data_IF_505280228472
#
_entry.id   IF_505280228472
#
_cell.length_a   1.000
_cell.length_b   1.000
_cell.length_c   1.000
_cell.angle_alpha   90.00
_cell.angle_beta   90.00
_cell.angle_gamma   90.00
#
_symmetry.space_group_name_H-M   'P 1'
#
loop_
_entity.id
_entity.type
_entity.pdbx_description
1 polymer ?
#
# COMPACT_ATOMS: atom_id res chain seq x y z
N UNK A 1 -9.19 -19.61 -10.40
CA UNK A 1 -9.19 -17.98 -9.96
C UNK A 1 -7.81 -17.72 -10.45
N UNK A 2 -7.72 -16.44 -11.29
CA UNK A 2 -6.36 -16.08 -11.50
C UNK A 2 -6.22 -14.75 -11.04
N UNK A 3 -4.85 -14.70 -10.52
CA UNK A 3 -4.70 -13.65 -10.06
C UNK A 3 -3.02 -13.18 -9.59
N UNK A 4 -2.71 -11.88 -9.35
CA UNK A 4 -1.47 -12.04 -8.74
C UNK A 4 -0.98 -12.60 -7.40
N UNK A 5 0.26 -13.17 -6.76
CA UNK A 5 0.68 -13.48 -6.25
C UNK A 5 0.71 -12.49 -5.24
N UNK A 6 0.22 -12.91 -3.53
CA UNK A 6 0.05 -12.25 -2.47
C UNK A 6 -1.25 -11.49 -2.35
N UNK A 7 -2.28 -12.09 -2.93
CA UNK A 7 -3.66 -10.94 -3.53
C UNK A 7 -4.31 -11.34 -2.46
N UNK A 8 -4.03 -12.27 -1.63
CA UNK A 8 -5.04 -12.84 -0.64
C UNK A 8 -6.05 -14.13 -1.31
N UNK A 9 -5.67 -14.71 -2.47
CA UNK A 9 -6.67 -15.27 -3.20
C UNK A 9 -6.76 -17.19 -2.41
N UNK A 10 -5.34 -17.48 -1.76
CA UNK A 10 -5.74 -18.80 -1.00
C UNK A 10 -6.80 -18.01 0.74
N UNK A 11 -6.74 -16.99 0.50
CA UNK A 11 -7.59 -16.73 2.00
C UNK A 11 -9.18 -16.86 1.94
N UNK A 12 -9.26 -15.49 0.52
CA UNK A 12 -10.49 -15.59 -0.37
C UNK A 12 -11.00 -17.42 -0.21
N UNK A 13 -10.35 -18.56 -0.82
CA UNK A 13 -10.72 -19.56 -0.83
C UNK A 13 -11.26 -20.46 0.13
N UNK A 14 -10.47 -20.14 1.12
CA UNK A 14 -10.51 -20.53 2.80
C UNK A 14 -11.93 -19.97 3.40
N UNK A 15 -11.84 -18.69 3.02
CA UNK A 15 -13.30 -17.93 3.44
C UNK A 15 -14.04 -18.51 2.87
N UNK A 16 -14.30 -18.81 1.68
CA UNK A 16 -15.81 -19.42 1.09
C UNK A 16 -15.61 -20.80 1.28
N UNK A 17 -14.85 -21.71 1.75
CA UNK A 17 -14.91 -22.80 2.26
C UNK A 17 -15.44 -22.60 4.28
N UNK A 18 -14.89 -22.23 4.34
CA UNK A 18 -15.85 -21.75 6.22
C UNK A 18 -17.34 -21.58 6.33
N UNK A 19 -17.54 -20.43 4.94
CA UNK A 19 -18.95 -20.03 5.04
C UNK A 19 -19.81 -21.37 4.85
N UNK A 20 -19.03 -21.98 3.54
CA UNK A 20 -20.00 -23.20 3.17
C UNK A 20 -20.28 -24.80 3.81
N UNK A 21 -19.02 -24.75 4.79
CA UNK A 21 -19.24 -26.26 5.43
C UNK A 21 -19.98 -25.71 6.92
N UNK A 22 -20.21 -24.27 7.42
CA UNK A 22 -20.85 -24.42 8.57
C UNK A 22 -20.32 -24.72 9.77
N UNK A 23 -18.81 -24.76 9.87
CA UNK A 23 -17.62 -24.47 11.07
C UNK A 23 -16.48 -25.02 10.60
N UNK A 24 -15.71 -24.84 11.93
CA UNK A 24 -13.90 -24.71 11.77
C UNK A 24 -13.81 -26.40 11.96
N UNK A 25 -13.56 -26.80 10.55
CA UNK A 25 -13.01 -27.94 10.77
C UNK A 25 -12.65 -28.53 9.25
N UNK A 26 -11.19 -28.52 9.67
CA UNK A 26 -9.87 -28.37 8.20
C UNK A 26 -9.39 -27.45 7.45
N UNK A 27 -7.92 -26.47 7.76
CA UNK A 27 -7.56 -26.12 7.30
C UNK A 27 -7.65 -26.99 6.05
N UNK A 28 -8.06 -26.77 4.89
CA UNK A 28 -7.49 -27.65 3.64
C UNK A 28 -6.39 -27.42 2.70
N UNK A 29 -5.61 -26.46 2.99
CA UNK A 29 -4.17 -25.73 2.69
C UNK A 29 -3.63 -25.36 3.62
N UNK A 30 -2.78 -26.04 4.38
CA UNK A 30 -2.15 -25.75 5.33
C UNK A 30 -0.31 -25.34 4.21
N UNK A 31 -0.25 -24.18 3.97
CA UNK A 31 0.74 -24.23 2.95
C UNK A 31 1.59 -22.98 4.25
N UNK A 32 2.66 -23.60 4.63
CA UNK A 32 3.39 -22.83 5.35
C UNK A 32 4.89 -22.31 3.93
N UNK A 33 4.81 -21.16 4.15
CA UNK A 33 5.84 -20.52 4.03
C UNK A 33 5.94 -20.07 2.86
N UNK A 34 6.78 -18.64 2.40
CA UNK A 34 6.74 -18.42 0.68
C UNK A 34 7.30 -18.72 -0.61
N UNK A 35 6.61 -19.12 -1.53
CA UNK A 35 7.01 -19.29 -2.75
C UNK A 35 6.19 -20.18 -3.67
N UNK A 36 5.34 -20.88 -3.59
CA UNK A 36 4.93 -21.97 -4.37
C UNK A 36 3.71 -22.25 -3.49
N UNK A 37 2.45 -22.38 -3.95
CA UNK A 37 1.39 -23.41 -4.31
C UNK A 37 1.90 -24.08 -5.51
N UNK A 38 2.57 -25.19 -5.20
CA UNK A 38 2.98 -26.45 -6.35
C UNK A 38 1.68 -27.19 -6.40
N UNK A 39 0.66 -26.97 -6.82
CA UNK A 39 -0.60 -28.15 -7.86
C UNK A 39 -1.17 -27.01 -7.61
N UNK A 40 -2.20 -27.25 -8.50
CA UNK A 40 -3.78 -26.90 -9.25
C UNK A 40 -4.59 -28.00 -8.28
N UNK A 41 -5.09 -27.08 -6.96
CA UNK A 41 -6.02 -27.88 -6.63
C UNK A 41 -7.35 -27.43 -7.02
N UNK A 42 -7.90 -28.53 -7.84
CA UNK A 42 -9.72 -27.99 -8.07
C UNK A 42 -10.23 -28.62 -6.80
N UNK A 43 -11.06 -27.55 -6.68
CA UNK A 43 -11.86 -27.54 -5.27
C UNK A 43 -13.20 -27.68 -5.59
N UNK A 44 -14.29 -28.70 -5.40
CA UNK A 44 -15.67 -29.15 -6.62
C UNK A 44 -16.13 -27.52 -6.04
N UNK A 45 -17.34 -26.78 -7.06
CA UNK A 45 -18.56 -25.81 -6.75
C UNK A 45 -19.52 -26.17 -6.03
N UNK A 46 -19.60 -27.57 -5.55
CA UNK A 46 -20.72 -28.23 -4.72
C UNK A 46 -20.38 -27.68 -3.42
N UNK A 47 -18.90 -27.70 -3.53
CA UNK A 47 -18.37 -27.30 -1.36
C UNK A 47 -18.79 -25.62 -1.37
N UNK A 48 -19.15 -25.11 -2.41
CA UNK A 48 -19.22 -23.19 -2.31
C UNK A 48 -20.32 -22.99 -2.16
N UNK A 49 -21.59 -23.80 -2.74
CA UNK A 49 -22.97 -23.81 -2.78
C UNK A 49 -23.71 -22.85 -1.94
N UNK A 50 -23.78 -22.99 -0.74
CA UNK A 50 -24.17 -21.98 0.60
C UNK A 50 -23.59 -20.76 0.17
N UNK A 51 -22.59 -20.27 -0.35
CA UNK A 51 -21.57 -19.12 -0.08
C UNK A 51 -22.25 -18.26 -2.03
N UNK A 52 -21.90 -19.34 -2.92
CA UNK A 52 -22.24 -18.88 -4.15
C UNK A 52 -23.28 -19.53 -5.03
N UNK A 53 -24.15 -19.37 -4.71
CA UNK A 53 -25.63 -20.36 -5.11
C UNK A 53 -26.77 -19.42 -4.08
N UNK A 54 -27.58 -18.67 -5.15
CA UNK A 54 -28.67 -18.53 -3.92
C UNK A 54 -29.91 -20.13 -3.88
N UNK A 55 -30.04 -19.62 -3.02
CA UNK A 55 -31.07 -21.01 -1.82
C UNK A 55 -32.30 -21.27 -3.23
N UNK A 56 -32.33 -20.87 -4.82
CA UNK A 56 -33.39 -20.97 -5.91
C UNK A 56 -32.61 -21.47 -7.04
N UNK A 57 -32.30 -23.10 -7.08
CA UNK A 57 -32.34 -23.29 -8.43
C UNK A 57 -30.65 -24.15 -8.50
N UNK A 58 -30.00 -24.51 -8.43
CA UNK A 58 -28.99 -25.54 -8.62
C UNK A 58 -29.48 -26.94 -9.50
N UNK A 59 -29.36 -26.55 -10.84
CA UNK A 59 -29.49 -28.14 -11.69
C UNK A 59 -28.38 -28.86 -11.89
N UNK A 60 -28.63 -30.39 -12.36
CA UNK A 60 -27.74 -30.87 -11.98
C UNK A 60 -26.25 -31.35 -12.94
N UNK A 61 -26.96 -29.92 -13.54
CA UNK A 61 -25.29 -30.04 -14.39
C UNK A 61 -23.87 -29.66 -13.35
N UNK A 62 -24.06 -28.93 -12.10
CA UNK A 62 -23.44 -28.43 -11.52
C UNK A 62 -22.81 -29.27 -10.19
N UNK A 63 -22.53 -30.56 -10.57
CA UNK A 63 -21.90 -31.57 -9.92
C UNK A 63 -20.38 -31.79 -10.30
N UNK A 64 -20.02 -31.55 -11.79
CA UNK A 64 -18.70 -31.33 -12.25
C UNK A 64 -17.76 -30.62 -12.25
N UNK A 65 -18.35 -29.47 -11.66
CA UNK A 65 -17.82 -27.98 -11.87
C UNK A 65 -16.41 -27.54 -10.82
N UNK A 66 -15.50 -27.70 -11.03
CA UNK A 66 -14.27 -27.03 -9.88
C UNK A 66 -13.61 -25.44 -10.02
N UNK A 67 -13.52 -25.14 -8.90
CA UNK A 67 -13.02 -23.80 -8.57
C UNK A 67 -11.53 -24.25 -8.58
N UNK A 68 -10.78 -24.03 -9.20
CA UNK A 68 -9.35 -24.34 -9.58
C UNK A 68 -8.22 -22.94 -8.67
N UNK A 69 -7.65 -23.03 -7.65
CA UNK A 69 -6.58 -22.03 -7.41
C UNK A 69 -5.23 -22.05 -8.30
N UNK A 70 -5.02 -21.34 -8.82
CA UNK A 70 -4.19 -21.18 -9.59
C UNK A 70 -2.74 -20.36 -9.07
N UNK A 71 -1.74 -20.89 -9.08
CA UNK A 71 -0.74 -19.91 -8.81
C UNK A 71 -0.50 -19.37 -9.08
N UNK A 72 -0.29 -17.79 -7.87
CA UNK A 72 -0.58 -16.30 -8.15
C UNK A 72 0.63 -16.17 -8.85
N UNK A 73 0.66 -15.29 -10.06
CA UNK A 73 1.64 -14.53 -11.10
C UNK A 73 2.13 -13.78 -10.26
N UNK A 74 3.50 -13.55 -10.01
CA UNK A 74 4.35 -13.08 -9.68
C UNK A 74 4.60 -11.85 -11.05
N UNK A 75 4.16 -10.70 -10.51
CA UNK A 75 4.14 -9.42 -11.19
C UNK A 75 5.53 -8.95 -10.58
N UNK A 76 6.43 -8.76 -11.77
CA UNK A 76 7.83 -7.96 -11.82
C UNK A 76 7.85 -6.56 -11.42
N UNK A 77 6.69 -6.33 -11.26
CA UNK A 77 6.32 -4.73 -10.96
C UNK A 77 5.55 -4.28 -9.63
N UNK A 78 5.82 -5.61 -8.62
CA UNK A 78 5.34 -5.50 -7.10
C UNK A 78 6.37 -4.88 -6.35
N UNK A 79 6.34 -4.20 -5.62
CA UNK A 79 7.55 -3.34 -4.83
C UNK A 79 7.98 -4.18 -3.70
N UNK A 80 6.28 -5.21 -3.08
CA UNK A 80 6.80 -5.77 -2.20
C UNK A 80 7.51 -7.67 -2.57
N UNK A 81 8.43 -7.59 -3.42
CA UNK A 81 8.84 -8.93 -4.10
C UNK A 81 10.00 -9.05 -3.87
N UNK A 82 10.53 -7.42 -3.67
CA UNK A 82 11.94 -6.37 -3.15
C UNK A 82 12.01 -6.76 -1.97
N UNK A 83 11.08 -7.01 -1.17
CA UNK A 83 11.07 -6.60 0.17
C UNK A 83 11.53 -7.90 1.31
N UNK A 84 12.20 -7.50 2.29
CA UNK A 84 12.93 -9.06 3.14
C UNK A 84 11.79 -9.03 3.69
N UNK A 85 11.30 -10.21 4.88
CA UNK A 85 10.24 -11.00 5.58
C UNK A 85 10.29 -10.02 6.44
N UNK A 86 11.32 -9.00 7.03
CA UNK A 86 11.40 -7.86 8.45
C UNK A 86 10.27 -6.52 7.63
N UNK A 87 11.10 -6.52 6.20
CA UNK A 87 10.42 -5.26 5.70
C UNK A 87 9.17 -5.40 5.40
N UNK A 88 8.20 -6.40 5.13
CA UNK A 88 7.10 -6.75 4.80
C UNK A 88 6.11 -6.51 5.94
N UNK A 89 7.23 -6.75 7.09
CA UNK A 89 6.06 -6.68 8.46
C UNK A 89 5.75 -5.02 8.49
N UNK A 90 6.74 -4.54 7.99
CA UNK A 90 6.90 -3.33 8.04
C UNK A 90 5.94 -2.39 7.19
N UNK A 91 5.74 -2.74 5.93
CA UNK A 91 4.95 -2.06 4.63
C UNK A 91 4.03 -2.54 4.50
N UNK A 92 3.71 -3.72 4.99
CA UNK A 92 1.97 -4.44 4.57
C UNK A 92 1.16 -4.28 5.89
N UNK A 93 -0.06 -3.47 5.38
CA UNK A 93 -1.03 -3.64 6.48
C UNK A 93 -1.54 -4.80 7.16
N UNK A 94 -1.39 -5.38 8.28
CA UNK A 94 -1.76 -7.09 8.63
C UNK A 94 -2.68 -6.33 9.49
N UNK A 95 -3.21 -4.96 10.06
CA UNK A 95 -3.91 -4.71 11.00
C UNK A 95 -4.77 -3.28 10.50
N UNK A 96 -5.73 -3.22 11.05
CA UNK A 96 -6.76 -2.25 10.87
C UNK A 96 -5.66 -0.72 10.55
N UNK A 97 -5.33 0.05 9.56
CA UNK A 97 -4.44 1.17 9.16
C UNK A 97 -5.31 1.98 10.31
N UNK A 98 -4.46 2.99 11.22
CA UNK A 98 -4.80 4.16 11.83
C UNK A 98 -4.33 5.10 10.64
N UNK A 99 -5.29 5.79 10.14
CA UNK A 99 -4.81 7.10 9.13
C UNK A 99 -4.38 7.86 10.17
N UNK A 100 -3.15 8.48 9.22
CA UNK A 100 -2.61 9.45 10.04
C UNK A 100 -1.95 11.26 8.85
N UNK A 101 -3.23 12.06 9.53
CA UNK A 101 -3.41 13.56 9.07
C UNK A 101 -2.19 14.51 9.07
N UNK A 102 -1.40 14.99 7.87
CA UNK A 102 -0.57 15.92 8.00
C UNK A 102 -0.56 17.36 7.60
N UNK A 103 0.14 18.15 7.31
CA UNK A 103 0.41 19.55 5.94
C UNK A 103 1.58 19.09 5.39
N UNK A 104 1.36 19.13 3.90
CA UNK A 104 2.48 19.17 3.24
C UNK A 104 2.74 20.63 2.60
N UNK A 105 3.90 21.25 3.03
CA UNK A 105 4.09 22.40 2.42
C UNK A 105 4.96 22.73 0.93
N UNK A 106 4.47 23.86 0.48
CA UNK A 106 5.29 23.81 -0.80
C UNK A 106 6.67 23.62 -1.30
N UNK A 107 7.65 23.12 -1.79
CA UNK A 107 8.72 22.39 -1.93
C UNK A 107 9.36 21.35 -0.23
N UNK A 108 8.14 21.04 0.14
CA UNK A 108 8.44 19.47 1.06
C UNK A 108 8.25 18.20 0.29
N UNK A 109 8.82 17.17 1.07
CA UNK A 109 8.48 15.87 0.59
C UNK A 109 7.48 15.25 1.92
N UNK A 110 6.79 14.43 1.20
CA UNK A 110 6.34 13.32 2.39
C UNK A 110 6.44 11.81 2.05
N UNK A 111 7.49 11.41 2.79
CA UNK A 111 8.67 9.97 2.44
C UNK A 111 7.32 8.91 2.69
N UNK A 112 7.59 7.72 2.42
CA UNK A 112 6.97 6.39 3.39
C UNK A 112 8.40 5.39 3.10
N UNK A 113 9.25 5.50 4.04
CA UNK A 113 10.49 4.89 4.14
C UNK A 113 10.81 5.25 2.83
N UNK A 114 12.17 4.02 2.17
CA UNK A 114 12.62 4.23 0.58
C UNK A 114 11.27 3.37 -0.29
N UNK A 115 10.28 3.12 0.40
CA UNK A 115 9.11 2.82 -0.68
C UNK A 115 8.10 3.48 -1.08
N UNK A 116 8.15 4.87 -1.30
CA UNK A 116 7.35 6.23 -1.55
C UNK A 116 7.61 7.52 -1.54
N UNK A 117 7.83 8.36 -2.31
CA UNK A 117 7.36 9.83 -2.08
C UNK A 117 6.99 10.59 -2.58
N UNK A 118 6.33 11.52 -1.82
CA UNK A 118 5.29 12.79 -2.49
C UNK A 118 6.63 14.02 -2.69
N UNK A 119 6.06 14.72 -3.53
CA UNK A 119 6.84 16.31 -3.62
C UNK A 119 5.50 17.23 -3.98
N UNK A 120 5.60 17.95 -3.07
CA UNK A 120 4.79 19.49 -3.52
C UNK A 120 5.57 20.48 -4.27
N UNK A 121 5.40 20.74 -5.73
CA UNK A 121 6.79 20.91 -6.48
C UNK A 121 6.10 22.87 -6.75
N UNK A 122 4.56 22.32 -6.81
CA UNK A 122 4.12 23.65 -7.39
C UNK A 122 2.73 23.83 -6.58
N UNK A 123 1.54 24.90 -6.51
CA UNK A 123 0.37 25.23 -5.99
C UNK A 123 0.34 25.65 -4.54
N UNK A 124 -0.43 25.83 -3.23
CA UNK A 124 -0.45 26.52 -2.47
C UNK A 124 0.87 26.48 -1.45
N UNK A 125 0.84 27.19 -0.43
CA UNK A 125 2.10 27.44 0.58
C UNK A 125 1.60 25.66 1.16
N UNK A 126 0.16 25.47 1.22
CA UNK A 126 0.49 24.00 2.17
C UNK A 126 -0.74 23.17 1.29
N UNK A 127 -0.52 21.89 1.62
CA UNK A 127 -1.92 21.14 1.06
C UNK A 127 -2.41 20.22 2.36
N UNK A 128 -2.84 19.85 2.59
CA UNK A 128 -3.79 18.55 3.80
C UNK A 128 -3.15 17.27 2.80
N UNK A 129 -2.95 16.49 4.08
CA UNK A 129 -2.42 15.12 3.57
C UNK A 129 -2.88 14.24 4.41
N UNK A 130 -3.63 12.97 4.23
CA UNK A 130 -3.90 11.69 4.87
C UNK A 130 -3.22 11.02 4.71
N UNK A 131 -2.50 9.77 5.43
CA UNK A 131 -1.88 8.82 5.01
C UNK A 131 -2.63 7.26 5.42
N UNK A 132 -2.64 6.34 4.47
CA UNK A 132 -3.68 5.15 5.01
C UNK A 132 -1.96 4.15 4.73
N UNK A 133 -1.27 3.79 5.18
CA UNK A 133 -0.44 3.17 5.25
C UNK A 133 0.33 2.50 6.96
N UNK A 134 1.07 1.51 6.92
CA UNK A 134 1.51 0.72 8.37
C UNK A 134 2.86 2.05 8.27
N UNK A 135 3.57 2.23 7.29
CA UNK A 135 4.71 2.68 7.41
C UNK A 135 4.80 4.36 7.90
N UNK A 136 5.59 4.60 8.93
CA UNK A 136 5.31 5.74 9.64
C UNK A 136 5.76 6.92 8.79
N UNK A 137 4.82 8.13 8.22
CA UNK A 137 5.78 9.10 7.25
C UNK A 137 6.50 10.24 7.90
N UNK A 138 7.69 10.33 7.04
CA UNK A 138 8.51 11.49 6.97
C UNK A 138 8.24 12.49 6.04
N UNK A 139 8.37 13.76 6.96
CA UNK A 139 8.11 15.35 6.24
C UNK A 139 9.33 15.74 6.26
N UNK A 140 9.54 16.31 5.21
CA UNK A 140 11.01 17.09 4.93
C UNK A 140 11.37 18.07 4.04
N UNK A 141 12.31 19.21 3.67
CA UNK A 141 12.65 19.43 2.50
C UNK A 141 12.92 18.97 0.94
N UNK A 142 12.65 19.61 -0.01
CA UNK A 142 12.66 18.57 -0.92
C UNK A 142 14.34 18.01 -1.52
N UNK A 143 15.57 19.33 -1.01
CA UNK A 143 16.69 18.69 -1.17
C UNK A 143 17.02 17.87 0.22
N UNK A 144 16.55 17.85 1.51
CA UNK A 144 16.67 16.66 2.15
C UNK A 144 16.05 15.14 1.64
N UNK A 145 15.21 15.99 1.00
CA UNK A 145 14.76 14.12 0.87
C UNK A 145 15.61 13.40 -0.42
N UNK A 146 15.93 14.39 -1.18
CA UNK A 146 17.07 13.61 -2.09
C UNK A 146 17.83 13.51 -1.17
N UNK A 147 18.95 14.26 -0.36
CA UNK A 147 20.12 14.14 0.20
C UNK A 147 19.82 12.24 1.11
N UNK A 148 18.89 12.22 1.57
CA UNK A 148 18.38 11.02 2.32
C UNK A 148 18.31 9.76 1.87
N UNK A 149 17.26 10.03 0.37
CA UNK A 149 17.70 8.68 -0.46
C UNK A 149 18.75 8.70 -1.15
N UNK A 150 19.70 9.76 -1.73
CA UNK A 150 21.30 9.17 -1.88
C UNK A 150 21.95 8.86 -0.48
N UNK A 151 21.74 8.83 0.74
CA UNK A 151 22.87 8.12 1.69
C UNK A 151 22.40 7.03 1.85
N UNK A 152 21.10 6.49 1.88
CA UNK A 152 20.47 5.07 1.79
C UNK A 152 21.01 4.50 0.77
N UNK A 153 20.99 4.97 -0.48
CA UNK A 153 21.40 4.12 -2.20
C UNK A 153 22.93 4.02 -1.24
N UNK A 154 23.82 5.18 -0.74
CA UNK A 154 25.15 4.94 -0.81
C UNK A 154 25.25 3.49 0.89
N UNK A 155 24.42 3.11 1.07
CA UNK A 155 24.70 2.19 2.44
C UNK A 155 24.59 2.57 3.52
N UNK A 156 24.35 4.36 3.58
CA UNK A 156 24.07 4.67 4.98
C UNK A 156 22.52 4.54 5.75
N UNK A 157 22.66 4.17 6.96
CA UNK A 157 21.30 3.96 7.81
C UNK A 157 20.77 5.62 8.11
N UNK A 158 19.66 5.56 7.17
CA UNK A 158 18.91 6.63 7.43
C UNK A 158 17.59 6.20 8.23
N UNK A 159 16.84 7.38 8.63
CA UNK A 159 15.37 7.25 8.75
C UNK A 159 14.71 6.56 7.93
N UNK A 160 14.65 6.38 6.49
CA UNK A 160 14.26 5.76 5.42
C UNK A 160 13.97 4.43 5.71
N UNK A 161 12.88 4.13 6.29
CA UNK A 161 12.49 2.35 6.53
C UNK A 161 11.08 1.92 5.93
N UNK A 162 11.28 1.26 5.49
CA UNK A 162 11.60 0.31 4.93
C UNK A 162 12.72 0.87 3.99
N UNK A 163 14.01 0.30 3.07
CA UNK A 163 14.81 -0.75 3.41
C UNK A 163 15.25 -1.26 4.80
N UNK A 164 15.52 -1.87 5.69
CA UNK A 164 16.08 -2.49 6.33
C UNK A 164 17.50 -3.18 6.48
N UNK A 165 18.34 -2.98 7.20
CA UNK A 165 19.69 -4.44 6.81
C UNK A 165 21.07 -3.26 7.06
N UNK A 166 22.11 -4.09 6.73
CA UNK A 166 23.26 -3.55 6.15
C UNK A 166 23.79 -2.98 5.25
N UNK A 167 24.80 -2.28 4.72
CA UNK A 167 25.63 -1.18 3.77
C UNK A 167 24.93 -1.82 2.40
N UNK A 168 25.31 -3.34 2.50
CA UNK A 168 24.90 -4.11 0.80
C UNK A 168 23.76 -4.48 0.58
N UNK A 169 22.38 -4.42 1.34
CA UNK A 169 20.85 -4.86 1.23
C UNK A 169 20.38 -3.14 1.32
N UNK A 170 21.20 -2.59 1.67
CA UNK A 170 20.71 -0.78 0.96
C UNK A 170 20.96 -0.20 -0.25
N UNK A 171 22.45 -0.52 -0.76
CA UNK A 171 22.49 -0.34 -1.96
C UNK A 171 22.23 -1.59 -3.03
N UNK A 172 21.84 -2.12 -2.51
CA UNK A 172 20.80 -3.25 -3.35
C UNK A 172 19.22 -2.99 -3.65
N UNK A 173 18.90 -2.27 -2.56
CA UNK A 173 17.39 -1.54 -2.58
C UNK A 173 16.84 -0.76 -3.44
N UNK A 174 15.86 -1.17 -4.63
CA UNK A 174 16.08 -0.41 -5.88
C UNK A 174 15.24 1.07 -5.64
N UNK A 175 16.34 1.77 -6.35
CA UNK A 175 15.87 3.46 -6.27
C UNK A 175 14.73 4.35 -6.71
N UNK A 176 14.47 4.94 -5.95
CA UNK A 176 13.40 5.68 -6.35
C UNK A 176 13.44 6.49 -7.67
N UNK A 177 12.63 5.76 -8.37
CA UNK A 177 12.59 6.89 -9.64
C UNK A 177 11.23 8.05 -9.99
N UNK A 178 11.00 8.81 -10.47
CA UNK A 178 9.83 9.52 -10.66
C UNK A 178 8.87 8.61 -11.50
N UNK A 179 7.54 8.33 -10.86
CA UNK A 179 6.44 7.55 -11.06
C UNK A 179 5.71 8.22 -11.46
N UNK A 180 5.19 9.22 -10.93
CA UNK A 180 4.17 10.14 -11.67
C UNK A 180 4.32 11.99 -11.51
N UNK A 181 4.04 12.13 -12.60
CA UNK A 181 3.85 13.88 -12.47
C UNK A 181 2.26 14.28 -12.33
N UNK A 182 1.94 14.99 -11.45
CA UNK A 182 0.40 14.83 -11.29
C UNK A 182 -0.09 16.47 -10.90
N UNK A 183 -1.09 17.08 -11.74
CA UNK A 183 -2.05 18.51 -11.45
C UNK A 183 -3.10 18.33 -11.85
N UNK A 184 -3.70 18.55 -10.34
CA UNK A 184 -5.20 18.74 -9.65
C UNK A 184 -5.42 20.10 -9.43
N UNK A 185 -7.11 19.98 -9.21
CA UNK A 185 -7.17 21.16 -8.14
C UNK A 185 -7.51 20.62 -6.59
N UNK A 186 -7.45 21.47 -5.84
CA UNK A 186 -8.10 21.56 -4.66
C UNK A 186 -10.03 21.94 -4.35
N UNK A 187 -10.75 21.06 -4.39
CA UNK A 187 -11.84 21.10 -4.72
C UNK A 187 -13.14 21.34 -3.10
N UNK A 188 -12.20 21.19 -2.37
CA UNK A 188 -12.86 21.19 -0.78
C UNK A 188 -12.04 20.65 0.29
N UNK A 189 -12.25 21.80 1.30
CA UNK A 189 -11.46 22.01 2.34
C UNK A 189 -11.41 20.53 3.40
N UNK A 190 -12.46 19.91 2.99
CA UNK A 190 -12.72 18.95 4.20
C UNK A 190 -12.83 17.78 3.41
N UNK A 191 -12.90 17.88 2.37
CA UNK A 191 -12.99 16.52 1.66
C UNK A 191 -11.63 16.41 0.53
N UNK A 192 -10.93 15.08 0.88
CA UNK A 192 -10.21 14.63 0.12
C UNK A 192 -10.49 14.61 -1.63
N UNK A 193 -9.64 15.30 -2.65
CA UNK A 193 -9.67 15.49 -3.84
C UNK A 193 -9.13 13.94 -4.84
N UNK A 194 -7.79 14.03 -4.29
CA UNK A 194 -7.51 12.63 -5.24
C UNK A 194 -6.77 12.05 -3.84
N UNK A 195 -6.72 10.39 -4.14
CA UNK A 195 -5.65 9.43 -3.69
C UNK A 195 -4.82 9.17 -4.06
N UNK A 196 -3.40 9.69 -4.18
CA UNK A 196 -2.27 8.73 -4.80
C UNK A 196 -1.66 7.64 -3.59
N UNK A 197 -2.12 6.31 -4.65
CA UNK A 197 -1.89 5.15 -4.26
C UNK A 197 -0.89 4.70 -4.73
N UNK A 198 -0.20 3.95 -3.48
CA UNK A 198 1.10 2.84 -4.20
C UNK A 198 1.14 1.85 -3.59
N UNK A 199 0.89 0.76 -4.65
CA UNK A 199 0.67 -0.42 -4.70
C UNK A 199 1.41 -1.34 -3.88
N UNK A 200 0.71 -1.84 -2.91
CA UNK A 200 1.07 -2.92 -2.05
C UNK A 200 1.28 -2.16 -0.69
N UNK A 201 1.53 -0.82 -0.60
CA UNK A 201 1.75 -0.29 0.42
C UNK A 201 1.06 0.91 1.01
N UNK A 202 0.23 1.32 0.41
CA UNK A 202 -1.09 2.05 0.45
C UNK A 202 -1.22 3.64 0.28
N UNK A 203 -2.29 4.26 0.52
CA UNK A 203 -2.23 6.10 -0.55
C UNK A 203 -2.27 6.70 0.93
N UNK A 204 -1.96 8.09 -0.09
CA UNK A 204 -2.00 9.49 0.77
C UNK A 204 -3.85 10.24 -0.18
N UNK A 205 -4.38 10.44 0.93
CA UNK A 205 -5.69 11.34 0.68
C UNK A 205 -5.05 12.51 0.58
N UNK A 206 -4.97 13.29 -0.89
CA UNK A 206 -5.11 15.09 -0.56
C UNK A 206 -6.08 15.99 -0.79
N UNK A 207 -6.41 16.82 0.30
CA UNK A 207 -7.36 17.89 0.44
C UNK A 207 -6.76 19.22 0.18
N UNK A 208 -7.78 20.55 -0.01
CA UNK A 208 -7.53 21.13 0.56
C UNK A 208 -8.71 22.29 -0.80
N UNK A 209 -8.40 23.81 -0.68
CA UNK A 209 -9.22 24.48 -1.73
C UNK A 209 -8.16 25.57 -2.13
N UNK A 210 -7.82 25.30 -3.43
CA UNK A 210 -6.82 25.90 -4.42
C UNK A 210 -6.88 25.78 -5.62
N UNK A 211 -6.29 26.56 -6.54
CA UNK A 211 -6.86 26.95 -7.94
C UNK A 211 -6.29 25.84 -8.61
N UNK A 212 -4.62 25.48 -8.13
CA UNK A 212 -3.86 24.34 -8.55
C UNK A 212 -3.18 23.84 -7.78
N UNK A 213 -2.58 22.88 -8.12
CA UNK A 213 -1.18 22.48 -7.54
C UNK A 213 -0.44 21.20 -8.27
N UNK A 214 0.51 20.75 -8.59
CA UNK A 214 1.36 20.04 -9.03
C UNK A 214 2.22 19.50 -7.70
N UNK A 215 2.52 18.08 -7.83
CA UNK A 215 2.89 16.99 -7.64
C UNK A 215 3.78 16.16 -8.35
N UNK A 216 5.29 15.39 -7.76
CA UNK A 216 6.10 14.33 -8.41
C UNK A 216 5.72 13.51 -7.00
N UNK A 217 5.47 12.09 -7.37
CA UNK A 217 5.63 10.94 -7.33
C UNK A 217 6.38 10.05 -7.37
N UNK A 218 7.49 9.60 -6.47
CA UNK A 218 8.45 8.56 -6.59
C UNK A 218 8.04 7.16 -5.91
N UNK A 219 8.81 6.43 -6.77
CA UNK A 219 8.70 4.83 -5.90
C UNK A 219 9.52 4.28 -6.65
N UNK A 220 10.33 3.48 -5.77
CA UNK A 220 11.05 2.28 -6.24
C UNK A 220 10.83 1.50 -8.10
N UNK A 221 11.94 2.10 -9.06
CA UNK A 221 11.41 1.75 -10.33
C UNK A 221 10.55 2.94 -10.95
N UNK A 222 10.21 3.84 -10.54
CA UNK A 222 8.97 4.57 -10.91
C UNK A 222 7.83 4.01 -11.47
N UNK A 223 7.81 2.47 -10.60
CA UNK A 223 6.09 1.65 -11.24
C UNK A 223 5.32 1.61 -9.72
N UNK A 224 4.46 1.14 -10.27
CA UNK A 224 3.38 0.97 -9.27
C UNK A 224 2.39 1.92 -8.03
N UNK A 225 2.78 3.32 -8.70
CA UNK A 225 2.11 4.54 -8.77
C UNK A 225 0.63 4.86 -9.43
N UNK A 226 -0.16 5.21 -8.96
CA UNK A 226 -1.44 5.74 -9.61
C UNK A 226 -2.25 6.63 -8.81
N UNK A 227 -3.27 7.33 -9.48
CA UNK A 227 -4.23 8.60 -9.03
C UNK A 227 -5.33 7.99 -8.93
N UNK A 228 -6.55 8.25 -8.32
CA UNK A 228 -7.83 7.69 -8.17
C UNK A 228 -8.48 8.78 -7.84
N UNK A 229 -9.85 8.76 -7.78
CA UNK A 229 -11.21 9.00 -6.69
C UNK A 229 -10.99 8.70 -5.21
N UNK A 230 -10.93 9.61 -4.51
CA UNK A 230 -10.61 9.53 -3.20
C UNK A 230 -11.91 8.16 -2.27
N UNK A 231 -11.12 6.93 -1.55
CA UNK A 231 -11.75 5.68 -1.26
C UNK A 231 -12.45 6.29 -0.04
N UNK A 232 -11.96 7.25 1.08
CA UNK A 232 -12.29 7.92 2.37
C UNK A 232 -12.21 9.34 2.65
N UNK A 233 -12.87 10.17 1.36
CA UNK A 233 -12.83 11.50 1.20
C UNK A 233 -12.71 12.34 2.48
N UNK A 234 -13.84 11.87 3.49
CA UNK A 234 -14.29 12.64 4.71
C UNK A 234 -13.29 11.94 6.01
N UNK A 235 -12.84 11.31 5.76
CA UNK A 235 -11.91 10.73 7.22
C UNK A 235 -10.49 12.00 7.78
N UNK A 236 -10.32 12.67 7.29
CA UNK A 236 -9.79 13.81 7.56
C UNK A 236 -9.71 14.27 9.04
N UNK A 237 -8.94 14.23 10.05
CA UNK A 237 -8.84 14.37 11.64
C UNK A 237 -7.79 15.91 11.12
N UNK A 238 -8.51 17.07 11.41
CA UNK A 238 -8.01 18.15 11.64
C UNK A 238 -6.55 18.47 12.59
N UNK A 239 -5.67 18.46 12.26
CA UNK A 239 -4.23 18.13 13.79
C UNK A 239 -4.47 19.49 14.36
N UNK A 240 -4.78 19.64 15.86
CA UNK A 240 -5.18 20.70 16.76
C UNK A 240 -3.86 21.70 16.85
N UNK A 241 -3.63 22.62 16.78
CA UNK A 241 -2.68 23.65 16.69
C UNK A 241 -1.55 23.26 17.85
N UNK A 242 -1.74 22.43 18.43
CA UNK A 242 -0.91 22.61 20.16
C UNK A 242 0.06 21.11 19.86
N UNK A 243 1.12 21.16 19.01
CA UNK A 243 1.76 19.91 19.03
C UNK A 243 3.19 20.81 18.39
N UNK A 244 3.87 21.50 18.37
CA UNK A 244 5.20 21.48 18.70
C UNK A 244 5.81 22.47 19.10
N UNK A 245 5.74 22.88 20.88
CA UNK A 245 6.60 23.47 21.37
C UNK A 245 7.59 22.46 22.30
N UNK A 246 8.77 22.16 22.28
CA UNK A 246 9.95 21.67 23.46
C UNK A 246 10.12 20.37 22.47
N UNK A 247 11.21 19.83 21.89
CA UNK A 247 12.59 19.16 22.13
C UNK A 247 13.53 19.82 21.50
N UNK A 248 14.21 21.02 21.88
CA UNK A 248 15.77 21.41 22.12
C UNK A 248 16.46 20.24 22.61
N UNK A 249 17.36 19.09 21.62
CA UNK A 249 18.22 18.48 22.24
C UNK A 249 19.55 19.18 23.24
N UNK A 250 19.89 18.53 24.09
CA UNK A 250 20.99 19.28 24.90
C UNK A 250 22.49 18.91 23.71
N UNK A 251 23.00 20.18 23.75
CA UNK A 251 24.38 19.89 23.55
C UNK A 251 25.20 19.04 24.35
#
# INVERSE_FOLDING_TARGET
MVGRANVGKSELINALLRISIGGSAHKVLASHIPGTTMGLSGIPLRRFVKALVPSSGAQSHDRQSYLYDTPGVFSNKSIISYLTNEELKLAVCRKRIKPFSFILGLDQSLMLGGLGRIDLVEGPSRIFVTIYSNIRPHFTRIKRADDLVERMQAGEKTILQPPVGDAERLKWFPRQELALEHEFEGLHKQHATIDVVFAGIGWVAINGLFPRAKIRVFSPFGTGVCVRPPMMPFEFKQASPHMSSQRKTPS
#
